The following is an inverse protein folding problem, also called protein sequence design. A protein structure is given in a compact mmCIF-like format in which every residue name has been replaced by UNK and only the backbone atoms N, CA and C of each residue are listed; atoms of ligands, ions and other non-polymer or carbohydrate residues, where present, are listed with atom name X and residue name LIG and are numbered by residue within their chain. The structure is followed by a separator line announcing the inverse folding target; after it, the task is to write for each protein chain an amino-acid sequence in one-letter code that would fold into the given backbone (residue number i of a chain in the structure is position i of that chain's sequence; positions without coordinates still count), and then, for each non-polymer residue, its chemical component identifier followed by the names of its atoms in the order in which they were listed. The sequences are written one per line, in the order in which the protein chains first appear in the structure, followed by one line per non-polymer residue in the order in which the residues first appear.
data_IF_599758797223
#
_entry.id   IF_599758797223
#
_cell.length_a   1.000
_cell.length_b   1.000
_cell.length_c   1.000
_cell.angle_alpha   90.00
_cell.angle_beta   90.00
_cell.angle_gamma   90.00
#
_symmetry.space_group_name_H-M   'P 1'
#
loop_
_entity.id
_entity.type
_entity.pdbx_description
1 polymer ?
#
# COMPACT_ATOMS: atom_id res chain seq x y z
N UNK A 1 -29.24 -12.95 -31.57
CA UNK A 1 -29.63 -11.98 -30.49
C UNK A 1 -28.58 -10.79 -30.48
N UNK A 2 -28.05 -9.82 -30.42
CA UNK A 2 -26.86 -9.23 -30.26
C UNK A 2 -27.28 -8.22 -28.99
N UNK A 3 -26.49 -8.55 -27.77
CA UNK A 3 -27.19 -8.05 -26.55
C UNK A 3 -26.00 -6.61 -26.26
N UNK A 4 -25.80 -5.69 -26.29
CA UNK A 4 -25.10 -4.15 -26.39
C UNK A 4 -24.96 -3.97 -25.04
N UNK A 5 -24.13 -4.44 -24.43
CA UNK A 5 -24.54 -3.97 -22.87
C UNK A 5 -23.89 -2.50 -23.13
N UNK A 6 -24.31 -1.29 -22.01
CA UNK A 6 -23.89 0.16 -22.31
C UNK A 6 -22.07 0.00 -21.43
N UNK A 7 -22.01 1.18 -22.66
CA UNK A 7 -19.96 1.52 -21.89
C UNK A 7 -20.36 1.80 -20.52
N UNK A 8 -19.49 1.25 -19.78
CA UNK A 8 -19.08 2.05 -18.66
C UNK A 8 -18.05 2.84 -18.84
N UNK A 9 -17.78 3.94 -18.02
CA UNK A 9 -17.03 4.49 -18.08
C UNK A 9 -16.77 5.32 -16.32
N UNK A 10 -15.51 5.55 -16.28
CA UNK A 10 -16.02 6.63 -14.86
C UNK A 10 -15.40 7.88 -15.05
N UNK A 11 -16.01 9.02 -14.54
CA UNK A 11 -16.15 10.39 -14.31
C UNK A 11 -15.11 11.07 -13.55
N UNK A 12 -14.01 11.18 -13.52
CA UNK A 12 -13.21 11.14 -12.57
C UNK A 12 -12.38 13.07 -13.51
N UNK A 13 -11.83 14.06 -12.69
CA UNK A 13 -11.08 14.83 -13.77
C UNK A 13 -9.85 14.39 -13.94
N UNK A 14 -9.44 14.41 -15.28
CA UNK A 14 -8.14 13.61 -15.47
C UNK A 14 -7.15 15.23 -14.59
N UNK A 15 -5.98 14.26 -14.40
CA UNK A 15 -4.52 14.97 -13.68
C UNK A 15 -3.24 14.42 -14.05
N UNK A 16 -2.75 15.05 -14.46
CA UNK A 16 -1.07 14.89 -14.79
C UNK A 16 -0.46 14.14 -13.29
N UNK A 17 -0.53 13.30 -13.12
CA UNK A 17 -0.06 11.80 -11.75
C UNK A 17 0.70 11.55 -12.44
N UNK A 18 1.82 11.24 -12.10
CA UNK A 18 2.71 9.92 -13.12
C UNK A 18 2.09 8.64 -12.33
N UNK A 19 1.45 8.05 -13.37
CA UNK A 19 1.16 6.47 -13.22
C UNK A 19 2.59 5.61 -13.82
N UNK A 20 2.65 4.27 -12.71
CA UNK A 20 3.43 3.48 -12.84
C UNK A 20 3.28 2.27 -13.20
N UNK A 21 3.05 1.61 -14.55
CA UNK A 21 2.49 0.67 -14.69
C UNK A 21 3.78 -0.89 -14.32
N UNK A 22 3.03 -1.86 -14.06
CA UNK A 22 4.13 -2.97 -13.71
C UNK A 22 3.78 -4.15 -14.73
N UNK A 23 2.25 -4.36 -14.73
CA UNK A 23 1.87 -5.27 -15.76
C UNK A 23 0.93 -5.04 -16.37
N UNK A 24 0.45 -5.02 -17.82
CA UNK A 24 -1.15 -4.53 -18.28
C UNK A 24 -1.37 -5.20 -19.33
N UNK A 25 -2.26 -5.74 -19.10
CA UNK A 25 -3.28 -6.94 -20.24
C UNK A 25 -5.07 -6.48 -20.75
N UNK A 26 -5.66 -6.82 -21.17
CA UNK A 26 -6.67 -6.42 -21.36
C UNK A 26 -7.54 -6.21 -20.31
N UNK A 27 -7.66 -6.89 -19.17
CA UNK A 27 -8.49 -7.07 -18.33
C UNK A 27 -8.33 -6.54 -16.98
N UNK A 28 -6.47 -6.29 -16.70
CA UNK A 28 -5.95 -5.96 -15.39
C UNK A 28 -5.23 -4.51 -16.26
N UNK A 29 -4.93 -4.18 -15.28
CA UNK A 29 -3.94 -3.08 -14.96
C UNK A 29 -3.29 -2.73 -13.49
N UNK A 30 -1.92 -3.08 -13.31
CA UNK A 30 -1.45 -3.22 -12.05
C UNK A 30 -0.17 -2.28 -12.30
N UNK A 31 -0.40 -1.20 -11.28
CA UNK A 31 0.47 -0.17 -11.16
C UNK A 31 1.20 -0.23 -10.02
N UNK A 32 2.68 0.34 -9.35
CA UNK A 32 3.82 0.78 -8.51
C UNK A 32 2.88 2.24 -7.86
N UNK A 33 2.29 2.39 -6.90
CA UNK A 33 1.70 3.35 -6.24
C UNK A 33 2.64 3.87 -5.56
N UNK A 34 3.05 5.28 -5.73
CA UNK A 34 3.57 6.13 -5.21
C UNK A 34 3.30 6.84 -3.88
N UNK A 35 4.23 7.11 -3.03
CA UNK A 35 3.77 7.20 -1.28
C UNK A 35 3.15 8.66 -1.35
N UNK A 36 2.56 9.38 -0.43
CA UNK A 36 1.63 10.73 -0.16
C UNK A 36 0.59 11.00 -1.07
N UNK A 37 0.02 9.69 -2.05
CA UNK A 37 -1.09 10.26 -2.41
C UNK A 37 -2.21 9.19 -2.21
N UNK A 38 -3.47 9.05 -2.15
CA UNK A 38 -4.71 8.50 -1.68
C UNK A 38 -5.19 7.54 -3.54
N UNK A 39 -5.53 6.75 -2.96
CA UNK A 39 -6.03 6.11 -4.37
C UNK A 39 -7.63 6.15 -4.71
N UNK A 40 -8.12 6.75 -4.29
CA UNK A 40 -9.45 7.36 -4.89
C UNK A 40 -10.20 8.39 -4.27
N UNK A 41 -10.85 9.24 -4.79
CA UNK A 41 -11.40 10.43 -3.84
C UNK A 41 -12.52 10.12 -3.09
N UNK A 42 -12.29 11.16 -1.99
CA UNK A 42 -13.14 10.90 -1.26
C UNK A 42 -14.09 12.35 -0.91
N UNK A 43 -14.37 12.18 0.05
CA UNK A 43 -15.45 14.21 0.44
C UNK A 43 -14.27 14.52 0.84
N UNK A 44 -13.32 14.78 1.75
CA UNK A 44 -11.98 15.89 2.07
C UNK A 44 -10.86 15.50 0.66
N UNK A 45 -10.54 14.68 -0.10
CA UNK A 45 -10.04 14.38 -1.29
C UNK A 45 -10.72 14.43 -2.04
N UNK A 46 -11.17 15.15 -2.78
CA UNK A 46 -11.96 15.10 -4.53
C UNK A 46 -10.86 14.76 -5.01
N UNK A 47 -9.81 15.70 -5.56
CA UNK A 47 -8.73 15.78 -6.66
C UNK A 47 -7.28 15.31 -5.96
N UNK A 48 -6.36 15.47 -6.91
CA UNK A 48 -5.21 14.88 -6.59
C UNK A 48 -5.09 13.35 -5.71
N UNK A 49 -5.90 12.32 -6.69
CA UNK A 49 -5.63 10.71 -6.37
C UNK A 49 -5.19 10.02 -7.48
N UNK A 50 -4.94 8.56 -7.32
CA UNK A 50 -4.40 7.98 -8.41
C UNK A 50 -5.38 7.86 -9.07
N UNK A 51 -7.13 7.98 -8.97
CA UNK A 51 -7.70 7.70 -9.91
C UNK A 51 -8.18 8.79 -10.94
N UNK A 52 -7.84 10.01 -10.78
CA UNK A 52 -7.33 11.21 -11.43
C UNK A 52 -6.61 10.55 -12.65
N UNK A 53 -4.65 10.11 -12.03
CA UNK A 53 -3.90 10.14 -12.37
C UNK A 53 -4.30 9.20 -13.71
N UNK A 54 -5.29 8.09 -13.49
CA UNK A 54 -5.54 6.91 -14.05
C UNK A 54 -6.17 7.36 -15.74
N UNK A 55 -6.90 8.71 -15.29
CA UNK A 55 -8.27 9.41 -16.00
C UNK A 55 -6.96 9.93 -16.83
N UNK A 56 -5.85 10.70 -16.98
CA UNK A 56 -4.75 11.65 -18.08
C UNK A 56 -4.28 9.99 -18.26
N UNK A 57 -3.64 8.96 -18.16
CA UNK A 57 -2.91 7.68 -18.56
C UNK A 57 -3.99 7.37 -19.38
N UNK A 58 -5.30 7.06 -19.40
CA UNK A 58 -5.78 6.60 -20.34
C UNK A 58 -6.27 7.65 -21.76
N UNK A 59 -6.13 8.91 -21.29
CA UNK A 59 -6.19 9.77 -22.39
C UNK A 59 -4.98 9.66 -23.55
N UNK A 60 -3.70 9.64 -22.24
CA UNK A 60 -2.73 9.28 -22.95
C UNK A 60 -2.03 7.91 -23.62
N UNK A 61 -3.17 7.14 -23.48
CA UNK A 61 -3.11 5.92 -24.10
C UNK A 61 -3.70 5.15 -25.09
N UNK A 62 -4.84 6.13 -24.91
CA UNK A 62 -6.13 5.72 -25.73
C UNK A 62 -7.04 5.14 -25.71
N UNK A 63 -6.80 4.52 -24.34
CA UNK A 63 -7.89 3.81 -23.74
C UNK A 63 -9.02 4.23 -23.43
N UNK A 64 -10.28 3.68 -23.05
CA UNK A 64 -11.29 3.99 -22.02
C UNK A 64 -12.01 2.79 -21.17
N UNK A 65 -11.77 3.06 -19.71
CA UNK A 65 -12.69 1.81 -19.34
C UNK A 65 -13.04 2.49 -17.79
N UNK A 66 -13.94 1.47 -17.26
CA UNK A 66 -14.31 1.88 -15.81
C UNK A 66 -13.28 1.48 -14.87
N UNK A 67 -12.66 2.54 -14.16
CA UNK A 67 -11.67 2.37 -13.19
C UNK A 67 -12.23 1.50 -11.99
N UNK A 68 -11.95 0.19 -11.44
CA UNK A 68 -12.13 -0.73 -10.82
C UNK A 68 -11.00 -0.52 -9.67
N UNK A 69 -10.73 -0.49 -8.92
CA UNK A 69 -9.63 -0.68 -8.01
C UNK A 69 -10.13 -2.10 -7.01
N UNK A 70 -9.33 -3.27 -7.27
CA UNK A 70 -9.41 -4.21 -6.40
C UNK A 70 -9.11 -4.71 -5.26
N UNK A 71 -7.81 -3.81 -4.66
CA UNK A 71 -7.29 -3.60 -3.42
C UNK A 71 -6.97 -1.98 -3.10
N UNK A 72 -6.44 -1.80 -2.02
CA UNK A 72 -6.37 0.04 -1.78
C UNK A 72 -4.80 -0.62 -0.92
N UNK A 73 -4.21 0.60 -0.83
CA UNK A 73 -3.11 0.84 -0.40
C UNK A 73 -3.46 2.30 -0.20
N UNK A 74 -3.24 2.55 1.59
CA UNK A 74 -2.85 3.76 2.80
C UNK A 74 -2.02 4.96 1.56
N UNK A 75 -2.65 6.46 1.63
CA UNK A 75 -1.86 7.44 1.42
C UNK A 75 -0.49 7.41 1.44
N UNK A 76 0.80 7.00 2.45
CA UNK A 76 1.99 6.74 2.61
C UNK A 76 2.55 5.13 1.87
N UNK A 77 1.58 4.19 1.55
CA UNK A 77 2.00 3.18 1.31
C UNK A 77 2.36 2.89 0.04
N UNK A 78 3.44 2.37 -0.25
CA UNK A 78 3.86 2.07 -1.56
C UNK A 78 3.52 0.59 -2.09
N UNK A 79 3.70 0.43 -3.19
CA UNK A 79 4.06 -1.09 -3.52
C UNK A 79 2.38 -1.45 -4.77
N UNK A 80 2.23 -2.73 -4.64
CA UNK A 80 1.11 -2.81 -6.16
C UNK A 80 -0.29 -2.68 -5.29
N UNK A 81 -0.86 -1.41 -6.60
CA UNK A 81 -2.70 -1.30 -6.79
C UNK A 81 -3.01 -1.68 -8.22
N UNK A 82 -3.71 -2.94 -7.89
CA UNK A 82 -4.65 -3.68 -9.49
C UNK A 82 -6.02 -2.99 -9.62
N UNK A 83 -5.88 -2.89 -10.65
CA UNK A 83 -6.98 -1.89 -11.17
C UNK A 83 -7.90 -2.99 -12.33
N UNK A 84 -8.84 -3.30 -12.01
CA UNK A 84 -9.69 -4.34 -13.40
C UNK A 84 -10.19 -3.22 -14.28
N UNK A 85 -10.26 -3.86 -15.60
CA UNK A 85 -10.94 -3.15 -16.47
C UNK A 85 -11.93 -3.30 -16.74
N UNK A 86 -12.20 -4.47 -16.59
CA UNK A 86 -13.46 -4.64 -16.27
C UNK A 86 -14.53 -5.08 -14.92
N UNK A 87 -15.59 -5.26 -15.06
CA UNK A 87 -16.22 -6.04 -13.97
C UNK A 87 -15.92 -7.69 -13.67
N UNK A 88 -15.92 -8.34 -14.91
CA UNK A 88 -15.45 -9.95 -14.71
C UNK A 88 -14.14 -10.24 -13.90
N UNK A 89 -13.14 -9.35 -14.46
CA UNK A 89 -11.57 -9.14 -13.98
C UNK A 89 -11.94 -9.09 -12.08
N UNK A 90 -12.61 -7.72 -12.00
CA UNK A 90 -12.67 -7.37 -10.55
C UNK A 90 -13.19 -8.70 -9.51
N UNK A 91 -14.53 -8.77 -10.09
CA UNK A 91 -14.99 -10.24 -9.45
C UNK A 91 -14.66 -11.37 -9.25
N UNK A 92 -13.21 -11.22 -10.19
CA UNK A 92 -12.62 -12.78 -10.16
C UNK A 92 -11.74 -12.95 -8.98
N UNK A 93 -10.65 -11.47 -9.44
CA UNK A 93 -9.81 -10.75 -8.27
C UNK A 93 -10.46 -11.15 -7.08
N UNK A 94 -11.81 -10.35 -7.13
CA UNK A 94 -12.18 -10.51 -5.90
C UNK A 94 -12.63 -11.81 -5.08
N UNK A 95 -12.95 -12.66 -5.76
CA UNK A 95 -13.29 -13.99 -5.67
C UNK A 95 -12.10 -14.88 -4.88
N UNK A 96 -11.07 -14.49 -5.73
CA UNK A 96 -9.36 -14.92 -4.97
C UNK A 96 -9.06 -14.76 -3.90
N UNK A 97 -8.99 -13.26 -3.59
CA UNK A 97 -9.01 -12.71 -2.65
C UNK A 97 -9.78 -13.09 -1.48
N UNK A 98 -11.02 -12.99 -1.31
CA UNK A 98 -11.99 -13.59 -0.30
C UNK A 98 -11.61 -15.15 -0.05
N UNK A 99 -11.18 -16.09 -0.91
CA UNK A 99 -10.46 -17.42 -0.79
C UNK A 99 -9.15 -17.55 -0.28
N UNK A 100 -8.77 -16.42 -0.18
CA UNK A 100 -7.54 -16.27 0.02
C UNK A 100 -6.37 -16.61 -0.28
N UNK A 101 -6.55 -16.96 -1.54
CA UNK A 101 -5.86 -17.73 -2.91
C UNK A 101 -5.09 -16.79 -3.39
N UNK A 102 -4.91 -15.77 -2.91
CA UNK A 102 -4.54 -14.53 -3.38
C UNK A 102 -3.42 -13.83 -1.82
N UNK A 103 -2.28 -13.78 -2.18
CA UNK A 103 -0.81 -13.40 -0.83
C UNK A 103 -0.93 -11.69 -0.96
N UNK A 104 -1.29 -11.29 0.57
CA UNK A 104 -0.68 -9.80 0.30
C UNK A 104 0.38 -9.62 1.49
N UNK A 105 1.63 -8.92 0.90
CA UNK A 105 2.63 -9.63 0.99
C UNK A 105 3.44 -7.97 1.12
N UNK A 106 3.98 -7.76 2.18
CA UNK A 106 4.52 -6.07 2.61
C UNK A 106 5.93 -6.42 3.18
N UNK A 107 6.82 -5.30 2.59
CA UNK A 107 8.20 -5.99 3.22
C UNK A 107 7.77 -3.76 4.03
N UNK A 108 8.33 -4.28 5.47
CA UNK A 108 8.28 -2.91 6.32
C UNK A 108 9.57 -2.86 7.09
N UNK A 109 9.98 -1.83 7.20
CA UNK A 109 11.37 -1.06 8.24
C UNK A 109 10.78 -1.03 9.28
N UNK A 110 10.57 -1.15 10.98
CA UNK A 110 10.23 -1.17 11.91
C UNK A 110 11.27 -0.69 13.20
N UNK A 111 10.89 0.35 13.83
CA UNK A 111 11.75 0.71 14.82
C UNK A 111 12.14 -0.29 16.07
N UNK A 112 12.86 -0.44 16.38
CA UNK A 112 13.76 -1.44 17.93
C UNK A 112 13.81 -3.09 16.75
N UNK A 113 14.31 -3.56 17.91
CA UNK A 113 14.64 -4.77 17.70
C UNK A 113 14.20 -6.16 17.63
N UNK A 114 12.98 -6.76 16.87
CA UNK A 114 11.94 -7.81 17.14
C UNK A 114 12.54 -9.24 17.64
N UNK A 115 12.49 -9.52 18.72
CA UNK A 115 13.27 -10.73 19.22
C UNK A 115 13.31 -12.23 18.61
N UNK A 116 11.79 -12.04 18.25
CA UNK A 116 11.13 -13.55 17.64
C UNK A 116 11.77 -13.12 15.62
N UNK A 117 12.05 -14.90 15.41
CA UNK A 117 12.42 -14.77 14.20
C UNK A 117 10.88 -14.90 13.21
N UNK A 118 10.10 -15.20 13.40
CA UNK A 118 8.55 -15.51 13.53
C UNK A 118 7.37 -15.45 14.31
N UNK A 119 6.20 -14.77 13.99
CA UNK A 119 4.92 -15.03 14.92
C UNK A 119 3.90 -14.53 13.99
N UNK A 120 3.10 -14.42 14.81
CA UNK A 120 1.55 -13.82 14.28
C UNK A 120 1.00 -12.59 15.39
N UNK A 121 -0.04 -11.59 14.13
CA UNK A 121 -0.20 -10.81 15.41
C UNK A 121 -1.77 -10.80 15.14
N UNK A 122 -2.33 -12.10 16.18
CA UNK A 122 -3.39 -11.93 15.67
C UNK A 122 -4.65 -11.11 17.09
N UNK A 123 -5.26 -9.91 16.65
CA UNK A 123 -5.63 -8.70 17.62
C UNK A 123 -6.84 -8.06 16.37
N UNK A 124 -8.01 -7.69 17.06
CA UNK A 124 -9.37 -7.23 16.65
C UNK A 124 -8.93 -5.94 15.94
N UNK A 125 -9.05 -5.30 15.10
CA UNK A 125 -8.83 -3.85 14.87
C UNK A 125 -9.78 -3.46 14.47
N UNK A 126 -10.40 -1.70 15.29
CA UNK A 126 -11.73 -1.30 15.06
C UNK A 126 -11.59 0.03 15.29
N UNK A 127 -12.79 0.82 15.17
CA UNK A 127 -12.81 2.50 15.13
C UNK A 127 -13.77 2.58 16.85
N UNK A 128 -12.34 3.28 17.36
CA UNK A 128 -12.96 3.35 18.87
C UNK A 128 -14.10 4.38 19.16
N UNK A 129 -14.33 5.38 17.85
CA UNK A 129 -15.35 6.36 18.21
C UNK A 129 -15.76 6.52 16.91
N UNK A 130 -16.88 6.71 15.92
CA UNK A 130 -17.27 6.18 14.95
C UNK A 130 -16.96 7.68 13.77
N UNK A 131 -16.62 9.21 14.91
CA UNK A 131 -16.18 10.23 14.04
C UNK A 131 -14.37 9.85 13.67
N UNK A 132 -13.64 9.49 14.50
CA UNK A 132 -12.25 9.01 14.78
C UNK A 132 -11.94 8.51 13.45
N UNK A 133 -11.19 8.73 12.72
CA UNK A 133 -10.45 7.89 11.24
C UNK A 133 -9.57 7.40 11.66
N UNK A 134 -9.04 7.09 12.44
CA UNK A 134 -7.69 6.34 13.04
C UNK A 134 -8.18 4.82 13.85
N UNK A 135 -7.72 3.87 13.69
CA UNK A 135 -8.22 2.56 13.98
C UNK A 135 -6.92 2.15 14.95
N UNK A 136 -7.57 1.17 15.76
CA UNK A 136 -6.72 0.57 17.10
C UNK A 136 -7.59 -0.85 17.71
N UNK A 137 -6.66 -1.31 18.00
CA UNK A 137 -6.81 -2.88 18.75
C UNK A 137 -7.86 -2.81 19.93
N UNK A 138 -9.10 -3.34 19.82
CA UNK A 138 -10.44 -3.29 20.61
C UNK A 138 -10.16 -4.80 21.29
N UNK A 139 -10.88 -4.96 22.09
CA UNK A 139 -10.86 -6.44 23.02
C UNK A 139 -12.46 -6.73 22.61
N UNK A 140 -13.20 -5.37 22.53
CA UNK A 140 -14.47 -5.97 22.48
C UNK A 140 -15.09 -4.86 21.32
N UNK A 141 -15.70 -5.75 19.56
CA UNK A 141 -16.46 -4.91 18.71
C UNK A 141 -15.29 -4.71 17.75
N UNK A 142 -14.27 -5.17 17.50
CA UNK A 142 -13.19 -5.16 16.54
C UNK A 142 -13.47 -6.21 15.29
N UNK A 143 -13.05 -5.91 14.39
CA UNK A 143 -12.71 -6.96 13.21
C UNK A 143 -11.69 -7.59 13.71
N UNK A 144 -11.98 -9.06 12.86
CA UNK A 144 -10.44 -10.28 13.38
C UNK A 144 -9.29 -9.35 12.21
N UNK A 145 -8.57 -9.32 12.69
CA UNK A 145 -7.25 -8.97 11.90
C UNK A 145 -5.72 -9.98 12.19
N UNK A 146 -6.03 -11.09 11.42
CA UNK A 146 -4.53 -11.56 11.34
C UNK A 146 -3.65 -11.37 10.45
N UNK A 147 -2.01 -10.68 10.90
CA UNK A 147 -0.88 -10.54 10.24
C UNK A 147 0.35 -12.10 10.73
N UNK A 148 0.82 -12.39 9.52
CA UNK A 148 2.05 -13.43 9.95
C UNK A 148 3.17 -12.26 9.80
N UNK A 149 4.17 -12.33 10.70
CA UNK A 149 5.33 -11.61 10.88
C UNK A 149 6.30 -12.29 10.18
N UNK A 150 7.66 -12.33 9.47
CA UNK A 150 8.75 -13.04 9.52
C UNK A 150 9.99 -12.25 9.50
N UNK A 151 10.87 -11.82 10.38
CA UNK A 151 12.00 -10.85 10.64
C UNK A 151 12.78 -11.05 9.43
N UNK A 152 13.14 -10.40 8.62
CA UNK A 152 14.47 -10.56 7.89
C UNK A 152 15.29 -10.37 8.11
N UNK A 153 16.05 -9.22 8.56
CA UNK A 153 16.91 -8.88 8.95
C UNK A 153 16.74 -7.73 10.58
N UNK A 154 17.95 -7.89 11.48
CA UNK A 154 18.46 -7.30 12.14
C UNK A 154 18.98 -6.15 12.12
N UNK A 155 18.81 -4.77 12.77
CA UNK A 155 19.96 -3.38 12.75
C UNK A 155 19.99 -2.78 13.64
N UNK A 156 21.33 -3.54 15.02
CA UNK A 156 21.27 -3.25 15.94
C UNK A 156 22.12 -2.08 16.40
N UNK A 157 22.36 -0.93 16.60
CA UNK A 157 23.24 -0.01 16.75
C UNK A 157 23.32 1.20 15.88
N UNK A 158 21.87 0.74 14.85
CA UNK A 158 22.33 1.17 13.20
C UNK A 158 21.25 2.73 13.41
N UNK A 159 21.91 4.07 13.05
CA UNK A 159 20.77 4.85 12.30
C UNK A 159 19.54 4.71 11.29
N UNK A 160 18.70 5.46 11.27
CA UNK A 160 17.58 5.21 10.24
C UNK A 160 18.26 5.11 8.84
N UNK A 161 19.30 5.86 8.83
CA UNK A 161 19.70 5.97 7.32
C UNK A 161 20.18 4.82 6.88
N UNK A 162 21.15 4.07 7.66
CA UNK A 162 21.84 2.53 7.56
C UNK A 162 20.76 1.31 7.60
N UNK A 163 19.73 1.48 8.20
CA UNK A 163 18.53 0.78 8.33
C UNK A 163 17.75 0.92 7.00
N UNK A 164 17.55 2.21 6.01
CA UNK A 164 16.73 2.61 4.49
C UNK A 164 18.09 2.10 3.55
N UNK A 165 18.96 2.58 4.08
CA UNK A 165 20.77 1.78 2.89
C UNK A 165 20.55 0.30 2.68
N UNK A 166 19.71 -0.23 3.78
CA UNK A 166 19.90 -1.89 4.05
C UNK A 166 18.19 -2.17 3.24
N UNK A 167 17.33 -1.81 3.31
CA UNK A 167 16.30 -2.09 2.71
C UNK A 167 16.01 -1.48 1.19
N UNK A 168 16.99 -0.33 0.71
CA UNK A 168 17.36 -0.37 -0.76
C UNK A 168 18.25 -1.82 -1.26
N UNK A 169 19.03 -2.06 -0.63
CA UNK A 169 19.64 -3.05 -0.69
C UNK A 169 19.02 -4.48 -0.91
N UNK A 170 17.66 -4.52 0.22
CA UNK A 170 17.06 -5.56 -0.57
C UNK A 170 16.22 -5.71 -1.60
N UNK A 171 16.02 -4.50 -1.79
CA UNK A 171 14.74 -4.18 -2.59
C UNK A 171 15.51 -4.45 -4.06
N UNK A 172 16.73 -4.14 -4.08
CA UNK A 172 17.41 -4.18 -5.24
C UNK A 172 17.84 -5.48 -5.74
N UNK A 173 18.25 -6.27 -4.72
CA UNK A 173 18.39 -7.68 -4.72
C UNK A 173 17.14 -8.65 -5.19
N UNK A 174 16.16 -7.94 -5.29
CA UNK A 174 14.91 -8.87 -6.11
C UNK A 174 14.37 -7.84 -7.18
N UNK A 175 14.23 -6.34 -7.52
CA UNK A 175 14.52 -5.96 -8.71
C UNK A 175 15.33 -5.49 -9.45
N UNK A 176 15.87 -6.50 -10.38
CA UNK A 176 17.42 -6.21 -11.06
C UNK A 176 17.13 -4.88 -12.09
N UNK A 177 16.41 -3.95 -12.00
CA UNK A 177 16.39 -2.61 -13.33
C UNK A 177 16.22 -2.05 -12.94
N UNK A 178 15.98 -1.52 -11.53
CA UNK A 178 15.52 0.18 -10.87
C UNK A 178 16.88 0.47 -9.89
N UNK A 179 17.78 1.83 -10.64
CA UNK A 179 18.39 2.77 -9.48
C UNK A 179 17.39 3.48 -9.08
N UNK A 180 17.44 3.71 -7.96
CA UNK A 180 16.88 4.32 -7.23
C UNK A 180 17.73 4.90 -6.29
N UNK A 181 16.95 6.49 -6.34
CA UNK A 181 18.01 7.68 -5.60
C UNK A 181 17.95 7.34 -4.70
N UNK A 182 18.92 7.68 -3.64
CA UNK A 182 19.00 7.65 -2.01
C UNK A 182 18.24 8.63 -1.68
N UNK A 183 17.55 7.52 -0.16
CA UNK A 183 16.74 8.66 0.56
C UNK A 183 16.69 9.36 1.46
N UNK A 184 16.52 10.92 0.82
CA UNK A 184 17.12 12.01 1.94
C UNK A 184 16.70 12.20 3.08
N UNK A 185 16.41 11.01 4.37
CA UNK A 185 16.74 11.59 5.45
C UNK A 185 18.00 11.84 6.49
N UNK A 186 18.22 13.39 6.87
CA UNK A 186 18.72 13.95 7.68
C UNK A 186 18.17 13.81 8.98
N UNK A 187 19.64 14.14 9.66
CA UNK A 187 19.60 13.75 11.07
C UNK A 187 19.11 15.16 11.21
N UNK A 188 17.85 15.21 12.27
CA UNK A 188 17.28 16.13 12.82
C UNK A 188 15.74 16.31 11.54
N UNK A 189 15.64 15.77 10.31
CA UNK A 189 14.26 15.96 9.55
C UNK A 189 13.05 15.23 10.77
N UNK A 190 11.91 15.68 10.96
CA UNK A 190 10.72 15.23 11.21
C UNK A 190 10.32 13.97 10.35
N UNK A 191 10.09 12.78 10.66
CA UNK A 191 8.89 12.06 10.44
C UNK A 191 8.10 11.97 10.63
N UNK A 192 7.05 11.21 10.50
CA UNK A 192 5.50 11.20 11.50
C UNK A 192 5.57 9.75 11.37
N UNK A 193 5.66 9.31 12.94
CA UNK A 193 5.26 7.36 12.95
C UNK A 193 4.22 7.27 13.87
N UNK A 194 3.13 6.69 13.47
CA UNK A 194 1.85 6.42 14.26
C UNK A 194 1.07 7.88 14.29
N UNK A 195 1.25 8.76 13.70
CA UNK A 195 0.77 10.26 13.82
C UNK A 195 1.80 11.02 14.72
N UNK A 196 2.19 10.57 15.64
CA UNK A 196 3.09 11.56 16.03
C UNK A 196 4.66 12.18 14.95
N UNK A 197 4.74 13.47 15.48
CA UNK A 197 6.35 13.78 15.06
C UNK A 197 7.24 13.82 15.35
N UNK A 198 7.67 12.56 15.31
CA UNK A 198 9.48 12.20 15.73
C UNK A 198 10.16 12.59 14.45
N UNK A 199 11.36 13.32 15.58
CA UNK A 199 12.69 13.69 15.04
C UNK A 199 13.68 12.38 15.21
N UNK A 200 14.60 12.08 14.13
CA UNK A 200 15.18 11.47 13.69
C UNK A 200 16.21 11.11 14.61
N UNK A 201 16.78 12.18 15.73
CA UNK A 201 17.29 11.91 17.13
C UNK A 201 16.74 11.16 17.99
N UNK A 202 15.32 10.56 17.83
CA UNK A 202 14.29 10.11 18.97
C UNK A 202 14.49 8.38 18.50
N UNK A 203 14.52 8.05 17.71
CA UNK A 203 14.40 7.12 16.99
C UNK A 203 15.25 5.32 18.01
N UNK A 204 14.62 4.71 17.88
CA UNK A 204 15.44 3.60 18.88
C UNK A 204 16.84 3.10 18.27
N UNK A 205 17.61 2.85 19.21
CA UNK A 205 18.97 2.41 18.75
C UNK A 205 19.17 0.93 18.06
N UNK A 206 18.16 1.09 17.24
CA UNK A 206 17.83 -0.28 16.21
C UNK A 206 16.80 -0.59 15.41
N UNK A 207 16.92 -1.13 14.38
CA UNK A 207 15.56 -1.31 13.34
C UNK A 207 15.28 -2.65 12.82
N UNK A 208 14.53 -3.67 12.57
CA UNK A 208 14.29 -4.66 12.16
C UNK A 208 13.23 -4.79 10.71
N UNK A 209 13.65 -5.46 9.40
CA UNK A 209 13.44 -5.74 8.68
C UNK A 209 12.54 -6.72 8.64
N UNK A 210 11.10 -6.72 8.31
CA UNK A 210 10.38 -7.45 7.91
C UNK A 210 9.31 -7.93 7.09
N UNK A 211 9.17 -9.21 6.60
CA UNK A 211 7.88 -9.51 5.65
C UNK A 211 6.55 -9.67 6.38
N UNK A 212 5.89 -8.71 5.95
CA UNK A 212 4.21 -9.24 6.72
C UNK A 212 3.21 -10.06 5.58
N UNK A 213 2.64 -10.99 5.88
CA UNK A 213 1.48 -11.83 5.57
C UNK A 213 0.22 -11.58 5.40
N UNK A 214 -0.39 -10.18 5.35
CA UNK A 214 -1.89 -10.21 5.96
C UNK A 214 -2.85 -10.99 5.11
N UNK A 215 -3.64 -12.09 6.48
CA UNK A 215 -4.42 -12.75 6.25
C UNK A 215 -5.60 -12.07 5.95
N UNK A 216 -5.88 -10.94 6.81
CA UNK A 216 -7.10 -10.20 6.49
C UNK A 216 -6.52 -9.30 5.78
N UNK A 217 -7.90 -8.20 5.57
CA UNK A 217 -7.30 -6.44 5.17
C UNK A 217 -8.35 -5.66 5.72
N UNK A 218 -7.56 -5.13 6.78
CA UNK A 218 -8.46 -4.59 7.53
C UNK A 218 -8.21 -2.94 7.54
N UNK A 219 -8.75 -1.65 7.23
CA UNK A 219 -8.03 -0.23 7.29
C UNK A 219 -7.32 -0.56 8.71
N UNK A 220 -5.71 0.29 8.19
CA UNK A 220 -4.67 0.45 8.49
C UNK A 220 -4.08 -0.86 9.55
N UNK A 221 -4.23 -1.78 8.60
CA UNK A 221 -3.84 -2.88 9.63
C UNK A 221 -2.24 -3.39 9.34
#
# INVERSE_FOLDING_TARGET
LSIKLPEEKSDFPAEDIPIYPVYEDDDLLVINKQPGIIVHPTKGHPYHTIANGLMKYMEDTNQSFKIRFVNRLDMDTTGLLIVAKNSHAQDDVVKQMKANTTEKRYIALVAGIIAEDSFTIDLPIGRPDPEDVRRKVMEEGGYPSVTHVKVLARYEGKTLGSGLAAYQGYKDSIMEDEKVTEPAFKPGDLITVNGDLITVTELPAGFTLVELLLQTGRTHQ
#
